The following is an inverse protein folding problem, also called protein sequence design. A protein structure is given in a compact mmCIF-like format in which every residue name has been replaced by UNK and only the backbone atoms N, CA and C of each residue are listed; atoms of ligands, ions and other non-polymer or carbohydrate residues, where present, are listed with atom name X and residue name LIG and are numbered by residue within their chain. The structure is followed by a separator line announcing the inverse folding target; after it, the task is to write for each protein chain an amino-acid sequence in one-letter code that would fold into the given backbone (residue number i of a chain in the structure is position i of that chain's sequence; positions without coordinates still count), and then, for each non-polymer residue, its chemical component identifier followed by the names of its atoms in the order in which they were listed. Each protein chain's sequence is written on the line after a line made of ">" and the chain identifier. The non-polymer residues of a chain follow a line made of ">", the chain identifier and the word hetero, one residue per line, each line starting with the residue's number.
data_IF_308096152358
#
_entry.id   IF_308096152358
#
_cell.length_a   1.000
_cell.length_b   1.000
_cell.length_c   1.000
_cell.angle_alpha   90.00
_cell.angle_beta   90.00
_cell.angle_gamma   90.00
#
_symmetry.space_group_name_H-M   'P 1'
#
loop_
_entity.id
_entity.type
_entity.pdbx_description
1 polymer ?
#
# COMPACT_ATOMS: atom_id res chain seq x y z
N UNK A 1 -0.68 8.19 1.17
CA UNK A 1 -0.05 8.67 2.40
C UNK A 1 1.54 7.87 2.38
N UNK A 2 2.27 8.54 1.22
CA UNK A 2 3.57 7.99 0.93
C UNK A 2 4.37 9.56 0.55
N UNK A 3 3.65 10.26 0.07
CA UNK A 3 4.34 11.70 0.22
C UNK A 3 4.80 12.56 1.59
N UNK A 4 3.77 12.19 2.64
CA UNK A 4 4.26 12.66 3.65
C UNK A 4 5.83 12.41 4.10
N UNK A 5 5.52 10.78 3.83
CA UNK A 5 7.03 10.49 4.51
C UNK A 5 8.12 10.42 4.02
N UNK A 6 8.03 11.18 2.72
CA UNK A 6 9.31 11.48 2.22
C UNK A 6 9.87 12.84 2.80
N UNK A 7 8.11 13.67 2.57
CA UNK A 7 9.35 15.12 3.13
C UNK A 7 9.38 15.34 4.24
N UNK A 8 8.97 14.65 5.11
CA UNK A 8 9.26 14.49 6.65
C UNK A 8 10.88 13.81 7.27
N UNK A 9 11.11 12.98 6.28
CA UNK A 9 12.61 12.42 6.41
C UNK A 9 13.49 13.67 6.34
N UNK A 10 13.79 13.79 7.76
CA UNK A 10 15.31 14.34 8.33
C UNK A 10 14.49 15.73 9.08
N UNK A 11 13.49 16.10 8.69
CA UNK A 11 13.10 17.31 9.67
C UNK A 11 12.49 16.60 10.98
N UNK A 12 12.97 17.57 11.90
CA UNK A 12 11.98 17.70 13.46
C UNK A 12 10.78 17.74 13.50
N UNK A 13 10.62 17.18 14.29
CA UNK A 13 8.99 16.99 14.67
C UNK A 13 8.42 18.69 15.03
N UNK A 14 8.71 19.56 15.26
CA UNK A 14 8.49 21.06 14.79
C UNK A 14 8.20 21.40 13.53
N UNK A 15 9.53 21.40 13.29
CA UNK A 15 8.90 21.60 11.37
C UNK A 15 8.04 20.91 10.86
N UNK A 16 7.61 19.75 11.13
CA UNK A 16 6.71 18.74 10.84
C UNK A 16 5.15 19.86 10.98
N UNK A 17 5.18 19.74 12.18
CA UNK A 17 3.89 20.88 12.69
C UNK A 17 3.39 21.84 12.01
N UNK A 18 4.39 22.45 11.39
CA UNK A 18 4.26 23.50 10.80
C UNK A 18 4.26 23.23 9.21
N UNK A 19 4.20 22.21 8.74
CA UNK A 19 3.73 22.25 7.10
C UNK A 19 2.27 22.06 7.41
N UNK A 20 1.93 23.15 6.45
CA UNK A 20 0.56 23.37 6.05
C UNK A 20 -0.08 21.82 5.07
N UNK A 21 -1.18 21.67 5.89
CA UNK A 21 -1.83 20.30 5.09
C UNK A 21 -1.80 19.81 4.07
N UNK A 22 -2.29 21.53 3.02
CA UNK A 22 -2.60 21.13 1.85
C UNK A 22 -1.34 20.64 1.21
N UNK A 23 -0.03 21.49 1.41
CA UNK A 23 1.29 20.67 1.28
C UNK A 23 1.19 19.51 0.94
N UNK A 24 0.66 18.77 1.90
CA UNK A 24 0.40 16.86 2.01
C UNK A 24 0.36 16.30 0.74
N UNK A 25 -0.83 16.80 0.07
CA UNK A 25 -1.70 16.37 -0.93
C UNK A 25 -0.87 16.16 -2.40
N UNK A 26 0.47 16.05 -2.24
CA UNK A 26 1.15 16.49 -3.64
C UNK A 26 0.34 14.66 -4.29
N UNK A 27 0.42 14.99 -5.55
CA UNK A 27 -0.31 13.82 -6.41
C UNK A 27 0.71 12.78 -6.73
N UNK A 28 0.89 11.86 -6.24
CA UNK A 28 1.76 10.59 -6.27
C UNK A 28 2.28 10.52 -7.69
N UNK A 29 3.80 10.44 -7.82
CA UNK A 29 4.22 10.06 -8.71
C UNK A 29 4.82 8.28 -9.27
N UNK A 30 4.94 8.02 -10.27
CA UNK A 30 4.83 6.51 -10.50
C UNK A 30 6.30 6.06 -9.94
N UNK A 31 7.18 6.71 -9.44
CA UNK A 31 7.96 6.09 -8.58
C UNK A 31 7.65 5.51 -6.93
N UNK A 32 6.41 6.67 -6.73
CA UNK A 32 5.43 5.98 -5.71
C UNK A 32 4.65 5.20 -5.47
N UNK A 33 4.11 4.62 -6.81
CA UNK A 33 3.43 3.15 -7.25
C UNK A 33 4.31 2.20 -7.29
N UNK A 34 5.84 2.25 -7.73
CA UNK A 34 6.77 0.98 -7.69
C UNK A 34 7.09 0.60 -6.38
N UNK A 35 7.19 1.80 -5.30
CA UNK A 35 7.50 1.57 -4.21
C UNK A 35 6.49 0.67 -3.23
N UNK A 36 5.19 1.50 -3.66
CA UNK A 36 3.85 0.49 -2.80
C UNK A 36 3.37 -0.76 -3.33
N UNK A 37 3.77 -0.66 -4.18
CA UNK A 37 4.25 -2.57 -4.93
C UNK A 37 4.93 -3.39 -3.82
N UNK A 38 5.83 -2.89 -4.43
CA UNK A 38 7.63 -3.91 -3.59
C UNK A 38 6.67 -3.49 -2.05
N UNK A 39 6.23 -3.03 -1.52
CA UNK A 39 5.77 -3.49 0.15
C UNK A 39 4.67 -3.81 0.54
N UNK A 40 3.74 -4.00 -0.25
CA UNK A 40 2.16 -4.23 -0.21
C UNK A 40 2.62 -5.72 -1.27
N UNK A 41 2.66 -6.97 -0.61
CA UNK A 41 2.88 -8.07 -0.99
C UNK A 41 1.38 -8.88 -0.87
N UNK A 42 1.18 -9.31 -2.14
CA UNK A 42 -0.53 -9.69 -2.31
C UNK A 42 -0.52 -10.59 -1.48
N UNK A 43 -1.68 -10.42 -0.60
CA UNK A 43 -2.53 -11.40 0.27
C UNK A 43 -2.92 -13.14 0.56
N UNK A 44 -2.80 -13.17 -0.90
CA UNK A 44 -3.52 -14.27 -1.69
C UNK A 44 -2.32 -14.60 -2.33
N UNK A 45 -1.94 -15.95 -2.05
CA UNK A 45 -0.89 -16.50 -2.75
C UNK A 45 -1.37 -17.77 -3.78
N UNK A 46 -1.12 -17.85 -5.01
CA UNK A 46 -1.18 -19.34 -5.91
C UNK A 46 -2.12 -20.63 -5.11
N UNK A 47 -1.35 -20.81 -4.02
CA UNK A 47 -1.54 -21.65 -3.72
C UNK A 47 -3.00 -21.56 -2.48
N UNK A 48 -3.12 -20.59 -2.19
CA UNK A 48 -4.64 -19.98 -1.52
C UNK A 48 -5.89 -20.35 -2.78
N UNK A 49 -5.47 -20.02 -4.09
CA UNK A 49 -6.29 -20.31 -5.14
C UNK A 49 -6.97 -21.68 -5.30
N UNK A 50 -5.81 -22.07 -5.59
CA UNK A 50 -6.47 -24.25 -5.55
C UNK A 50 -6.63 -24.52 -4.36
N UNK A 51 -6.19 -24.01 -3.24
CA UNK A 51 -7.21 -24.64 -2.25
C UNK A 51 -8.65 -24.51 -2.46
N UNK A 52 -8.87 -22.78 -2.68
CA UNK A 52 -10.23 -22.77 -2.86
C UNK A 52 -10.88 -22.92 -3.88
N UNK A 53 -10.23 -23.18 -5.12
CA UNK A 53 -10.89 -24.14 -6.21
C UNK A 53 -11.40 -25.64 -5.80
N UNK A 54 -10.48 -26.72 -5.09
CA UNK A 54 -10.65 -27.60 -4.86
C UNK A 54 -11.51 -27.70 -3.34
N UNK A 55 -12.18 -26.93 -2.72
CA UNK A 55 -12.79 -26.49 -1.40
C UNK A 55 -14.57 -26.14 -2.65
N UNK A 56 -14.01 -25.33 -3.50
CA UNK A 56 -15.66 -25.26 -4.32
C UNK A 56 -15.70 -26.61 -5.49
N UNK A 57 -15.08 -26.92 -5.64
CA UNK A 57 -15.45 -28.14 -6.02
C UNK A 57 -16.06 -29.33 -5.21
N UNK A 58 -15.20 -29.58 -3.84
CA UNK A 58 -15.55 -30.63 -3.12
C UNK A 58 -16.72 -30.35 -2.47
N UNK A 59 -17.11 -28.86 -2.23
CA UNK A 59 -18.21 -28.50 -1.08
C UNK A 59 -19.21 -27.12 -1.86
N UNK A 60 -18.77 -27.09 -3.19
CA UNK A 60 -19.60 -25.67 -3.80
C UNK A 60 -21.04 -26.33 -4.42
N UNK A 61 -21.65 -26.34 -3.44
CA UNK A 61 -23.44 -26.78 -4.09
C UNK A 61 -23.44 -25.71 -5.68
N UNK A 62 -23.62 -26.37 -6.51
CA UNK A 62 -24.66 -26.05 -7.91
C UNK A 62 -25.74 -25.55 -6.99
#
# INVERSE_FOLDING_TARGET
>A
MMSFRRRISGLTPEQVRNIPKEELEVPPNMDDFELAIKKVNKSVSAQDLEKYQNWMKEFGSV
#
